data_IF_223627176394
#
_entry.id   IF_223627176394
#
_cell.length_a   1.000
_cell.length_b   1.000
_cell.length_c   1.000
_cell.angle_alpha   90.00
_cell.angle_beta   90.00
_cell.angle_gamma   90.00
#
_symmetry.space_group_name_H-M   'P 1'
#
loop_
_entity.id
_entity.type
_entity.pdbx_description
1 polymer ?
#
# COMPACT_ATOMS: atom_id res chain seq x y z
N UNK A 1 16.51 22.77 -7.05
CA UNK A 1 15.27 22.11 -6.35
C UNK A 1 14.27 21.21 -6.47
N UNK A 2 12.85 22.13 -6.72
CA UNK A 2 11.66 22.17 -6.88
C UNK A 2 11.55 21.31 -8.52
N UNK A 3 11.97 21.75 -9.14
CA UNK A 3 12.48 21.06 -10.53
C UNK A 3 12.78 19.65 -10.52
N UNK A 4 13.92 19.29 -9.93
CA UNK A 4 14.18 17.77 -10.04
C UNK A 4 13.23 16.81 -9.25
N UNK A 5 12.37 17.54 -7.60
CA UNK A 5 11.95 16.83 -6.93
C UNK A 5 10.22 16.32 -8.14
N UNK A 6 9.81 17.70 -8.69
CA UNK A 6 8.84 17.73 -9.09
C UNK A 6 8.89 16.61 -10.80
N UNK A 7 10.11 16.61 -11.11
CA UNK A 7 10.17 15.30 -12.09
C UNK A 7 10.95 13.87 -11.92
N UNK A 8 11.36 13.81 -10.51
CA UNK A 8 11.18 12.09 -10.16
C UNK A 8 9.86 12.12 -9.53
N UNK A 9 9.05 12.82 -9.01
CA UNK A 9 7.70 12.56 -8.79
C UNK A 9 7.03 11.88 -10.14
N UNK A 10 7.23 12.18 -11.27
CA UNK A 10 6.50 12.00 -12.33
C UNK A 10 7.29 10.61 -12.69
N UNK A 11 8.12 10.71 -12.57
CA UNK A 11 9.19 9.59 -13.11
C UNK A 11 8.35 7.79 -12.08
N UNK A 12 8.61 8.35 -11.08
CA UNK A 12 7.57 7.50 -9.75
C UNK A 12 6.02 7.03 -9.78
N UNK A 13 5.72 8.17 -10.26
CA UNK A 13 4.19 8.30 -11.09
C UNK A 13 4.37 7.14 -12.19
N UNK A 14 5.23 7.19 -13.17
CA UNK A 14 4.95 6.39 -14.17
C UNK A 14 5.24 4.88 -14.26
N UNK A 15 6.17 4.80 -13.39
CA UNK A 15 6.90 3.68 -12.72
C UNK A 15 6.15 2.87 -11.98
N UNK A 16 4.88 3.54 -11.43
CA UNK A 16 3.87 2.70 -10.49
C UNK A 16 2.73 2.48 -11.23
N UNK A 17 2.56 3.02 -12.99
CA UNK A 17 1.44 2.71 -14.00
C UNK A 17 2.03 1.86 -14.63
N UNK A 18 3.03 1.79 -14.86
CA UNK A 18 3.97 0.63 -15.80
C UNK A 18 3.61 -0.72 -14.90
N UNK A 19 4.15 -0.89 -13.46
CA UNK A 19 3.59 -2.08 -12.73
C UNK A 19 2.01 -2.24 -12.48
N UNK A 20 1.02 -1.74 -12.63
CA UNK A 20 -0.08 -1.81 -12.72
C UNK A 20 -0.55 -2.22 -13.88
N UNK A 21 0.05 -1.82 -15.15
CA UNK A 21 -0.21 -2.93 -16.24
C UNK A 21 0.21 -4.08 -16.51
N UNK A 22 1.73 -4.18 -16.10
CA UNK A 22 1.72 -5.60 -15.74
C UNK A 22 1.34 -6.44 -15.37
N UNK A 23 0.96 -6.03 -14.23
CA UNK A 23 0.01 -7.17 -12.93
C UNK A 23 -1.46 -7.14 -13.41
N UNK A 24 -2.06 -6.22 -14.33
CA UNK A 24 -3.66 -6.65 -15.03
C UNK A 24 -3.23 -7.30 -16.20
N UNK A 25 -2.24 -6.87 -16.47
CA UNK A 25 -1.90 -8.36 -17.66
C UNK A 25 -1.65 -9.80 -17.47
N UNK A 26 -1.07 -9.75 -16.18
CA UNK A 26 -1.12 -11.41 -15.62
C UNK A 26 -2.26 -11.81 -14.92
N UNK A 27 -2.88 -10.76 -14.58
CA UNK A 27 -4.13 -10.99 -13.60
C UNK A 27 -5.15 -11.78 -14.62
N UNK A 28 -5.29 -10.80 -15.89
CA UNK A 28 -6.37 -11.09 -17.06
C UNK A 28 -5.66 -11.53 -18.42
N UNK A 29 -4.42 -12.34 -17.89
CA UNK A 29 -3.61 -13.31 -19.12
C UNK A 29 -4.44 -14.59 -19.75
N UNK A 30 -5.31 -14.53 -19.90
CA UNK A 30 -6.58 -15.69 -20.38
C UNK A 30 -7.04 -14.53 -21.79
N UNK A 31 -7.06 -13.11 -21.37
CA UNK A 31 -8.05 -12.24 -21.94
C UNK A 31 -7.04 -11.79 -23.15
N UNK A 32 -5.77 -11.53 -22.25
CA UNK A 32 -4.91 -10.78 -23.21
C UNK A 32 -4.07 -12.07 -24.49
N UNK A 33 -3.98 -13.15 -24.16
CA UNK A 33 -3.66 -14.30 -25.02
C UNK A 33 -5.21 -14.46 -26.40
N UNK A 34 -6.71 -14.18 -25.80
CA UNK A 34 -7.63 -14.92 -26.63
C UNK A 34 -7.82 -13.63 -27.71
N UNK A 35 -6.70 -12.69 -27.34
CA UNK A 35 -7.03 -11.06 -28.09
C UNK A 35 -5.69 -10.88 -29.11
N UNK A 36 -4.75 -11.51 -28.81
CA UNK A 36 -3.25 -11.98 -29.32
C UNK A 36 -2.85 -9.88 -28.98
N UNK A 37 -3.23 -9.69 -27.97
CA UNK A 37 -2.71 -8.43 -27.70
C UNK A 37 -1.56 -8.08 -26.85
N UNK A 38 -0.70 -9.39 -26.98
CA UNK A 38 0.46 -9.08 -25.76
C UNK A 38 1.46 -8.29 -26.31
N UNK A 39 1.78 -7.97 -27.94
CA UNK A 39 2.73 -6.46 -28.13
C UNK A 39 1.85 -5.18 -28.31
N UNK A 40 0.35 -4.94 -27.96
CA UNK A 40 0.16 -3.95 -27.73
C UNK A 40 0.48 -3.50 -25.96
N UNK A 41 -0.10 -4.23 -25.57
CA UNK A 41 0.50 -4.24 -23.76
C UNK A 41 2.10 -3.95 -23.66
N UNK A 42 2.85 -4.76 -24.28
CA UNK A 42 4.39 -4.75 -23.77
C UNK A 42 4.64 -3.43 -24.28
N UNK A 43 4.29 -2.49 -25.55
CA UNK A 43 4.35 -1.34 -25.88
C UNK A 43 3.93 -0.38 -24.82
N UNK A 44 3.07 -0.79 -24.48
CA UNK A 44 2.02 0.16 -23.67
C UNK A 44 3.12 0.46 -21.96
N UNK A 45 3.32 -0.82 -21.53
CA UNK A 45 4.51 -1.28 -20.71
C UNK A 45 5.59 0.19 -20.99
N UNK A 46 6.14 -0.49 -21.94
CA UNK A 46 7.71 0.13 -22.27
C UNK A 46 7.58 1.71 -22.44
N UNK A 47 6.23 2.37 -22.82
CA UNK A 47 5.78 3.77 -22.97
C UNK A 47 6.12 4.46 -21.55
N UNK A 48 5.58 3.88 -20.61
CA UNK A 48 5.50 4.38 -19.48
C UNK A 48 6.64 4.02 -18.62
N UNK A 49 7.61 3.43 -19.21
CA UNK A 49 9.41 3.36 -18.99
C UNK A 49 10.39 4.10 -19.32
N UNK A 50 10.13 4.57 -20.26
CA UNK A 50 10.67 5.59 -21.03
C UNK A 50 11.23 6.97 -19.90
N UNK A 51 10.30 7.44 -19.00
CA UNK A 51 10.54 8.30 -18.42
C UNK A 51 11.96 7.78 -16.84
N UNK A 52 11.04 6.99 -16.44
CA UNK A 52 12.01 6.54 -15.71
C UNK A 52 13.35 5.82 -15.87
N UNK A 53 13.73 5.37 -17.17
CA UNK A 53 14.46 5.21 -17.59
C UNK A 53 15.89 6.08 -17.90
N UNK A 54 14.99 7.22 -18.61
CA UNK A 54 16.08 8.52 -18.67
C UNK A 54 16.99 9.24 -17.77
N UNK A 55 15.36 8.96 -16.45
CA UNK A 55 15.54 9.72 -15.32
C UNK A 55 16.96 8.98 -14.48
N UNK A 56 16.86 7.22 -14.92
CA UNK A 56 17.64 6.62 -14.02
C UNK A 56 19.51 6.69 -14.88
N UNK A 57 19.46 6.72 -15.86
CA UNK A 57 20.42 7.42 -16.99
C UNK A 57 21.31 8.82 -16.35
N UNK A 58 20.72 9.56 -16.10
CA UNK A 58 20.91 10.83 -15.93
C UNK A 58 21.55 11.19 -14.42
N UNK A 59 20.88 10.16 -13.33
CA UNK A 59 20.71 10.56 -12.33
C UNK A 59 22.52 9.13 -12.00
N UNK A 60 22.27 8.51 -13.28
CA UNK A 60 23.83 7.41 -12.77
C UNK A 60 25.06 8.15 -13.42
N UNK A 61 24.68 8.99 -14.51
CA UNK A 61 25.96 9.85 -14.99
C UNK A 61 26.06 11.36 -14.07
N UNK A 62 25.33 11.85 -13.71
CA UNK A 62 25.60 12.45 -12.81
C UNK A 62 26.21 12.12 -11.22
N UNK A 63 25.55 10.92 -10.70
CA UNK A 63 26.35 10.31 -9.73
C UNK A 63 27.48 9.82 -9.88
N UNK A 64 27.98 9.55 -10.96
CA UNK A 64 29.08 8.55 -11.21
C UNK A 64 30.52 9.88 -11.61
N UNK A 65 29.66 10.47 -12.40
CA UNK A 65 30.70 11.89 -12.25
C UNK A 65 30.94 12.70 -10.84
N UNK A 66 30.33 12.71 -9.84
CA UNK A 66 30.01 13.25 -8.79
C UNK A 66 31.18 12.76 -7.47
N UNK A 67 30.55 10.70 -7.52
CA UNK A 67 31.97 10.07 -7.23
C UNK A 67 33.42 10.01 -8.06
N UNK A 68 33.56 10.14 -9.50
CA UNK A 68 34.96 10.43 -9.99
C UNK A 68 35.24 11.67 -9.37
N UNK A 69 35.02 12.41 -9.66
CA UNK A 69 35.20 14.16 -8.92
C UNK A 69 36.13 14.05 -7.44
N UNK A 70 34.90 13.54 -6.64
CA UNK A 70 35.80 13.39 -5.39
C UNK A 70 36.55 12.51 -4.95
N UNK A 71 36.89 11.40 -5.54
CA UNK A 71 37.68 10.56 -5.71
C UNK A 71 39.35 10.99 -6.28
N UNK A 72 39.31 11.96 -7.55
CA UNK A 72 39.93 12.56 -8.10
C UNK A 72 40.93 13.53 -6.71
N UNK A 73 39.78 14.47 -6.45
CA UNK A 73 39.95 15.41 -5.23
C UNK A 73 40.54 14.59 -4.21
N UNK A 74 40.48 13.43 -3.59
CA UNK A 74 40.95 12.80 -2.65
C UNK A 74 42.15 12.44 -3.02
N UNK A 75 42.79 11.90 -4.13
CA UNK A 75 43.89 11.25 -4.57
C UNK A 75 44.97 12.48 -4.73
N UNK A 76 44.30 13.75 -5.77
CA UNK A 76 45.22 15.23 -5.72
C UNK A 76 45.47 15.81 -4.15
N UNK A 77 44.59 15.61 -3.58
CA UNK A 77 44.99 16.04 -1.89
C UNK A 77 45.81 15.42 -1.39
N UNK A 78 46.25 14.29 -1.04
CA UNK A 78 46.96 12.68 -1.06
C UNK A 78 48.50 13.28 -1.64
N UNK A 79 48.19 13.55 -2.93
CA UNK A 79 49.76 13.90 -3.68
C UNK A 79 50.08 14.96 -3.29
N UNK A 80 49.17 16.15 -3.29
CA UNK A 80 50.06 17.63 -2.54
C UNK A 80 49.96 17.36 -0.92
N UNK A 81 49.90 16.69 -0.28
CA UNK A 81 50.30 16.51 1.08
C UNK A 81 51.53 15.40 1.01
N UNK A 82 52.13 14.51 0.24
CA UNK A 82 53.35 13.91 0.38
C UNK A 82 53.92 15.08 -0.27
N UNK A 83 53.71 15.99 -1.07
CA UNK A 83 54.48 16.98 -2.08
C UNK A 83 55.16 17.71 -0.88
N UNK A 84 54.01 18.47 0.10
CA UNK A 84 54.24 19.59 0.97
C UNK A 84 54.87 18.94 2.34
N UNK A 85 54.74 17.74 2.42
CA UNK A 85 55.21 16.81 3.97
C UNK A 85 56.61 16.55 3.92
N UNK A 86 56.81 15.96 2.43
CA UNK A 86 58.50 15.24 1.99
C UNK A 86 59.11 16.72 2.04
N UNK A 87 58.68 18.10 1.85
CA UNK A 87 59.71 19.29 1.88
C UNK A 87 59.59 19.40 3.63
N UNK A 88 58.48 19.44 4.49
CA UNK A 88 58.59 19.97 5.87
C UNK A 88 59.67 18.42 6.52
N UNK A 89 59.62 17.78 6.13
CA UNK A 89 60.47 16.52 6.60
C UNK A 89 62.22 16.32 6.31
N UNK A 90 62.03 16.90 4.93
CA UNK A 90 63.69 17.13 4.63
C UNK A 90 64.09 18.49 5.33
N UNK A 91 63.28 19.53 5.65
CA UNK A 91 63.61 20.34 6.82
C UNK A 91 63.75 20.04 8.29
N UNK A 92 63.71 18.82 8.42
CA UNK A 92 63.61 18.24 10.06
C UNK A 92 62.19 18.87 10.75
N UNK A 93 61.28 19.35 10.14
CA UNK A 93 60.43 20.51 11.19
C UNK A 93 59.21 19.06 11.41
N UNK A 94 59.09 18.23 10.72
CA UNK A 94 58.28 17.02 11.14
C UNK A 94 59.20 15.51 10.78
N UNK A 95 58.47 14.58 11.54
CA UNK A 95 58.92 13.12 11.73
C UNK A 95 58.21 12.18 10.48
N UNK A 96 58.74 11.13 10.04
CA UNK A 96 57.95 10.56 9.29
C UNK A 96 56.33 10.01 9.33
N UNK A 97 57.11 9.44 10.77
CA UNK A 97 55.46 9.14 11.75
C UNK A 97 54.55 10.14 11.77
N UNK A 98 54.82 11.42 12.00
CA UNK A 98 54.13 12.33 12.10
C UNK A 98 53.19 12.94 10.25
N UNK A 99 53.80 12.46 9.30
CA UNK A 99 53.69 12.52 7.59
C UNK A 99 52.36 11.80 7.84
N UNK A 100 52.98 10.85 8.09
CA UNK A 100 52.03 9.25 7.98
C UNK A 100 50.51 9.19 8.33
N UNK A 101 50.59 10.10 10.01
CA UNK A 101 49.51 10.08 11.05
C UNK A 101 48.43 11.12 10.21
N UNK A 102 48.84 12.21 9.66
CA UNK A 102 48.27 13.56 9.12
C UNK A 102 47.38 12.52 7.92
N UNK A 103 48.44 11.81 7.16
CA UNK A 103 47.83 11.26 6.03
C UNK A 103 46.57 10.31 6.09
N UNK A 104 46.32 9.44 7.22
CA UNK A 104 46.01 8.62 7.61
C UNK A 104 44.32 9.14 8.00
N UNK A 105 44.65 10.21 8.53
CA UNK A 105 43.71 10.97 9.68
C UNK A 105 42.93 11.84 7.98
N UNK A 106 43.50 12.11 7.26
CA UNK A 106 42.66 13.10 6.46
C UNK A 106 41.90 12.22 5.07
N UNK A 107 42.42 11.10 5.14
CA UNK A 107 41.74 10.03 3.98
C UNK A 107 40.90 9.14 4.84
N UNK A 108 41.10 8.89 6.54
CA UNK A 108 39.34 8.46 6.58
C UNK A 108 38.57 9.58 7.47
N UNK A 109 38.90 10.70 7.51
CA UNK A 109 38.30 11.78 7.38
C UNK A 109 37.31 11.82 6.23
N UNK A 110 37.80 11.95 4.90
CA UNK A 110 36.90 11.78 3.76
C UNK A 110 36.07 10.81 3.52
N UNK A 111 36.84 9.45 4.01
CA UNK A 111 35.88 8.51 3.85
C UNK A 111 34.78 8.72 4.53
N UNK A 112 34.91 9.42 5.96
CA UNK A 112 33.74 9.36 7.20
C UNK A 112 32.90 10.32 6.54
N UNK A 113 33.11 11.43 5.96
CA UNK A 113 32.65 12.67 5.67
C UNK A 113 31.53 11.94 4.05
N UNK A 114 32.59 11.12 3.33
CA UNK A 114 31.75 10.57 2.10
C UNK A 114 30.51 9.45 2.68
N UNK A 115 30.87 8.72 3.68
CA UNK A 115 29.66 7.44 4.12
C UNK A 115 28.48 8.43 4.40
N UNK A 116 28.71 9.79 5.46
CA UNK A 116 27.49 10.74 5.95
C UNK A 116 26.47 10.53 4.90
N UNK A 117 27.06 11.42 3.31
CA UNK A 117 26.80 12.02 2.53
C UNK A 117 25.66 11.05 1.54
N UNK A 118 26.40 9.94 1.58
CA UNK A 118 25.77 8.85 0.46
C UNK A 118 24.38 8.01 1.18
N UNK A 119 24.76 7.87 2.65
CA UNK A 119 23.85 7.75 3.16
C UNK A 119 21.91 8.59 3.72
N UNK A 120 22.53 9.52 3.02
CA UNK A 120 21.51 10.79 3.01
C UNK A 120 20.39 10.49 2.21
N UNK A 121 20.30 9.87 0.58
CA UNK A 121 19.80 9.67 -0.19
C UNK A 121 18.59 8.43 0.02
N UNK A 122 19.22 7.36 0.31
CA UNK A 122 18.66 6.25 1.49
C UNK A 122 17.53 6.66 2.20
N UNK A 123 18.20 7.63 3.20
CA UNK A 123 16.99 7.98 4.27
C UNK A 123 15.73 9.03 3.97
N UNK A 124 15.68 9.58 2.42
CA UNK A 124 14.51 10.28 2.13
C UNK A 124 13.67 9.06 1.29
N UNK A 125 14.56 8.24 0.84
CA UNK A 125 13.51 7.22 0.30
C UNK A 125 12.57 6.52 1.55
N UNK A 126 13.82 5.80 2.59
CA UNK A 126 12.87 5.23 3.90
C UNK A 126 11.94 5.98 4.40
N UNK A 127 12.18 6.81 4.77
CA UNK A 127 11.54 7.92 5.27
C UNK A 127 10.15 8.35 4.71
N UNK A 128 9.96 8.32 3.24
CA UNK A 128 8.71 7.72 2.62
C UNK A 128 8.20 6.79 2.43
N UNK A 129 8.50 5.88 2.39
CA UNK A 129 8.13 4.51 3.17
C UNK A 129 7.93 4.59 4.36
N UNK A 130 8.14 4.68 5.01
CA UNK A 130 7.93 4.46 6.02
C UNK A 130 6.78 5.48 7.05
N UNK A 131 6.92 6.51 6.51
CA UNK A 131 5.65 7.64 6.44
C UNK A 131 4.12 6.54 5.45
N UNK A 132 4.19 6.00 4.57
CA UNK A 132 3.39 5.41 3.53
C UNK A 132 3.35 4.00 4.12
N UNK A 133 4.16 3.40 5.35
CA UNK A 133 3.33 2.23 6.12
C UNK A 133 2.92 2.86 7.29
N UNK A 134 3.21 4.12 7.87
CA UNK A 134 2.38 4.62 8.74
C UNK A 134 1.22 5.09 8.70
N UNK A 135 0.89 5.33 6.98
CA UNK A 135 -0.33 5.86 7.28
C UNK A 135 -1.24 5.54 6.90
N UNK A 136 -0.58 3.77 6.23
CA UNK A 136 -2.17 2.60 6.46
C UNK A 136 -2.00 1.97 7.84
N UNK A 137 -1.01 1.67 8.56
CA UNK A 137 -1.03 1.67 9.89
C UNK A 137 -2.10 2.14 10.95
N UNK A 138 -1.97 3.46 10.91
CA UNK A 138 -2.85 3.88 11.72
C UNK A 138 -4.22 4.78 11.13
N UNK A 139 -4.83 4.12 9.79
CA UNK A 139 -5.99 4.34 9.23
C UNK A 139 -7.07 3.84 10.12
N UNK A 140 -7.70 4.88 10.20
CA UNK A 140 -8.91 4.13 11.08
C UNK A 140 -9.76 4.20 9.86
N UNK A 141 -10.35 2.66 10.67
CA UNK A 141 -11.34 2.58 9.52
C UNK A 141 -12.66 2.98 10.14
N UNK A 142 -13.87 3.16 9.28
CA UNK A 142 -15.38 3.55 9.66
C UNK A 142 -16.14 2.83 10.40
N UNK A 143 -15.92 1.74 9.98
CA UNK A 143 -16.70 0.39 11.19
C UNK A 143 -15.26 -0.20 11.33
N UNK A 144 -15.09 0.01 13.03
CA UNK A 144 -13.69 -1.30 13.29
C UNK A 144 -13.95 -2.49 13.66
N UNK A 145 -14.70 -3.55 13.30
CA UNK A 145 -14.43 -4.98 14.01
C UNK A 145 -13.54 -5.24 14.73
N UNK A 146 -12.98 -4.58 15.69
CA UNK A 146 -11.50 -4.84 16.54
C UNK A 146 -12.35 -4.17 17.69
N UNK A 147 -12.35 -3.37 17.55
CA UNK A 147 -12.95 -2.56 18.82
C UNK A 147 -14.46 -2.54 19.70
N UNK A 148 -14.36 -3.38 20.80
CA UNK A 148 -15.47 -4.09 21.51
C UNK A 148 -16.26 -3.15 21.77
N UNK A 149 -17.41 -2.62 20.74
CA UNK A 149 -18.41 -1.89 21.28
C UNK A 149 -19.91 -2.12 21.12
N UNK A 150 -20.64 -1.60 21.87
CA UNK A 150 -21.89 -2.38 21.64
C UNK A 150 -22.63 -3.52 21.88
N UNK A 151 -23.67 -3.51 21.30
CA UNK A 151 -24.54 -5.07 21.70
C UNK A 151 -24.21 -6.52 21.57
N UNK A 152 -23.61 -7.27 22.43
CA UNK A 152 -23.08 -8.97 22.00
C UNK A 152 -23.82 -9.66 21.27
N UNK A 153 -25.37 -9.78 21.47
CA UNK A 153 -25.96 -10.15 20.64
C UNK A 153 -26.95 -11.14 22.08
N UNK A 154 -26.60 -11.00 23.09
CA UNK A 154 -26.84 -12.23 24.25
C UNK A 154 -27.05 -13.55 24.16
N UNK A 155 -27.28 -14.28 24.49
CA UNK A 155 -27.16 -16.09 24.42
C UNK A 155 -28.92 -16.72 23.72
N UNK A 156 -29.05 -15.68 22.51
CA UNK A 156 -30.27 -16.26 21.69
C UNK A 156 -29.86 -17.11 21.26
N UNK A 157 -30.26 -18.64 21.56
CA UNK A 157 -30.02 -19.59 20.04
C UNK A 157 -31.17 -20.04 19.00
N UNK A 158 -31.82 -19.10 19.13
CA UNK A 158 -33.10 -19.27 18.18
C UNK A 158 -33.11 -19.05 17.06
N UNK A 159 -33.48 -18.79 15.87
CA UNK A 159 -33.86 -18.23 14.30
C UNK A 159 -33.82 -16.56 14.36
N UNK A 160 -32.95 -15.79 14.19
CA UNK A 160 -33.23 -14.18 14.13
C UNK A 160 -34.22 -13.53 13.29
N UNK A 161 -34.44 -12.59 13.82
CA UNK A 161 -35.87 -11.77 12.73
C UNK A 161 -34.78 -10.75 11.93
N UNK A 162 -35.01 -10.29 10.85
CA UNK A 162 -34.49 -9.27 10.27
C UNK A 162 -35.46 -8.31 9.38
N UNK A 163 -35.33 -7.11 9.81
CA UNK A 163 -35.84 -6.19 8.83
C UNK A 163 -34.94 -5.22 8.67
N UNK A 164 -35.70 -4.43 6.86
CA UNK A 164 -34.91 -3.72 6.84
C UNK A 164 -35.86 -2.53 6.73
N UNK A 165 -35.38 -1.55 7.31
CA UNK A 165 -36.97 -0.03 7.52
C UNK A 165 -36.25 1.50 6.43
N UNK A 166 -36.86 1.46 5.89
CA UNK A 166 -36.85 2.94 4.78
C UNK A 166 -35.31 2.98 4.65
N UNK A 167 -34.41 1.79 4.17
CA UNK A 167 -33.09 1.67 4.23
C UNK A 167 -32.73 2.81 2.91
N UNK A 168 -31.50 3.74 2.97
CA UNK A 168 -31.29 4.18 1.71
C UNK A 168 -29.87 4.47 2.00
N UNK A 169 -29.41 3.38 0.67
CA UNK A 169 -27.29 3.13 0.21
C UNK A 169 -27.17 3.61 -1.11
N UNK A 170 -25.98 4.60 -0.83
CA UNK A 170 -25.08 4.64 -1.77
C UNK A 170 -23.54 4.23 -1.39
N UNK A 171 -22.99 3.68 -2.81
CA UNK A 171 -21.45 3.07 -2.20
C UNK A 171 -20.84 4.61 -1.95
N UNK A 172 -19.70 4.69 -0.94
CA UNK A 172 -18.69 5.84 -1.32
C UNK A 172 -18.54 6.14 -2.09
N UNK A 173 -17.86 5.28 -3.17
CA UNK A 173 -17.22 5.20 -4.34
C UNK A 173 -18.17 6.09 -5.78
N UNK A 174 -18.83 5.79 -5.42
CA UNK A 174 -20.25 6.16 -6.57
C UNK A 174 -21.59 6.88 -5.63
N UNK A 175 -21.48 7.66 -4.67
CA UNK A 175 -22.43 8.61 -3.76
C UNK A 175 -23.42 9.52 -4.54
N UNK A 176 -23.38 9.44 -6.08
CA UNK A 176 -24.46 10.10 -7.27
C UNK A 176 -25.34 9.20 -7.35
N UNK A 177 -24.58 7.57 -7.03
CA UNK A 177 -25.63 6.53 -7.33
C UNK A 177 -26.45 5.73 -6.82
N UNK A 178 -27.50 6.29 -5.97
CA UNK A 178 -27.92 5.19 -4.81
C UNK A 178 -28.25 3.80 -5.11
N UNK A 179 -27.99 2.94 -5.01
CA UNK A 179 -28.38 1.70 -4.85
C UNK A 179 -30.45 1.20 -4.30
N UNK A 180 -29.95 2.06 -3.05
CA UNK A 180 -31.71 1.83 -2.60
C UNK A 180 -31.65 3.22 -2.44
N UNK A 181 -33.31 3.31 -2.58
CA UNK A 181 -33.64 4.92 -1.85
C UNK A 181 -34.34 4.73 -0.55
N UNK A 182 -35.38 3.57 -0.83
CA UNK A 182 -36.19 3.16 0.47
C UNK A 182 -36.81 1.89 0.82
N UNK A 183 -35.34 0.96 0.26
CA UNK A 183 -35.89 -0.17 0.77
C UNK A 183 -36.57 -1.04 2.06
N UNK A 184 -37.73 -1.39 2.11
CA UNK A 184 -38.29 -1.88 3.77
C UNK A 184 -38.79 -3.49 3.05
N UNK A 185 -38.61 -4.27 3.73
CA UNK A 185 -38.94 -5.47 4.22
C UNK A 185 -39.20 -6.54 5.56
N UNK A 186 -39.21 -7.97 5.71
CA UNK A 186 -38.49 -8.10 7.06
C UNK A 186 -38.91 -9.67 6.40
N UNK A 187 -37.91 -10.55 7.34
CA UNK A 187 -38.19 -11.58 7.22
C UNK A 187 -38.08 -12.80 8.95
N UNK A 188 -39.10 -12.96 8.63
CA UNK A 188 -39.54 -13.71 10.02
C UNK A 188 -38.23 -14.53 10.89
N UNK A 189 -38.43 -14.95 11.81
CA UNK A 189 -37.39 -15.90 12.66
C UNK A 189 -37.89 -17.43 11.60
N UNK A 190 -36.81 -18.43 10.96
CA UNK A 190 -37.11 -19.53 10.72
C UNK A 190 -37.72 -19.53 8.63
N UNK A 191 -37.84 -18.11 8.54
CA UNK A 191 -38.26 -17.98 7.02
C UNK A 191 -37.29 -17.82 6.03
N UNK A 192 -37.39 -18.48 4.92
CA UNK A 192 -36.05 -18.69 3.82
C UNK A 192 -36.72 -17.51 2.61
N UNK A 193 -36.17 -16.44 2.66
CA UNK A 193 -36.51 -15.11 1.80
C UNK A 193 -35.65 -15.64 0.93
N UNK A 194 -36.29 -15.26 -0.77
CA UNK A 194 -34.98 -15.27 -1.77
C UNK A 194 -35.06 -13.45 -2.10
N UNK A 195 -34.16 -13.10 -2.44
CA UNK A 195 -33.96 -11.75 -2.99
C UNK A 195 -33.91 -11.82 -4.91
N UNK A 196 -35.22 -11.33 -5.38
CA UNK A 196 -34.89 -11.46 -6.96
C UNK A 196 -34.66 -10.59 -7.39
N UNK A 197 -34.28 -9.97 -8.80
CA UNK A 197 -33.97 -8.84 -9.27
C UNK A 197 -32.91 -9.27 -10.31
N UNK A 198 -32.78 -7.99 -11.36
CA UNK A 198 -31.72 -7.85 -12.48
C UNK A 198 -30.60 -7.82 -12.17
N UNK A 199 -29.62 -8.11 -12.44
CA UNK A 199 -28.17 -8.00 -12.27
C UNK A 199 -27.89 -6.52 -12.28
N UNK A 200 -27.12 -6.12 -10.45
CA UNK A 200 -27.06 -4.62 -10.10
C UNK A 200 -27.95 -4.43 -9.32
N UNK A 201 -29.42 -4.89 -9.18
CA UNK A 201 -30.43 -4.38 -8.39
C UNK A 201 -30.18 -4.33 -7.12
N UNK A 202 -29.10 -4.85 -6.76
CA UNK A 202 -28.70 -4.58 -5.06
C UNK A 202 -28.76 -5.86 -4.21
N UNK A 203 -29.07 -7.10 -5.21
CA UNK A 203 -29.44 -8.50 -3.74
C UNK A 203 -28.16 -8.37 -3.02
N UNK A 204 -26.92 -8.59 -3.37
CA UNK A 204 -26.22 -8.45 -2.98
C UNK A 204 -25.46 -7.74 -1.79
N UNK A 205 -26.09 -6.36 -2.23
CA UNK A 205 -25.67 -4.98 -1.24
C UNK A 205 -26.48 -5.38 0.12
N UNK A 206 -27.73 -6.15 0.07
CA UNK A 206 -28.77 -6.11 1.18
C UNK A 206 -27.49 -6.91 2.37
N UNK A 207 -27.30 -7.93 1.57
CA UNK A 207 -26.36 -9.02 2.47
C UNK A 207 -25.51 -8.22 2.96
N UNK A 208 -24.36 -7.32 2.26
CA UNK A 208 -22.86 -6.52 2.57
C UNK A 208 -23.72 -5.17 4.08
N UNK A 209 -24.60 -5.54 3.63
CA UNK A 209 -25.13 -4.02 4.66
C UNK A 209 -25.46 -5.03 6.09
N UNK A 210 -26.08 -6.19 5.76
CA UNK A 210 -26.72 -7.14 7.06
C UNK A 210 -25.39 -7.51 7.66
N UNK A 211 -24.20 -7.86 6.97
CA UNK A 211 -22.97 -7.51 7.64
C UNK A 211 -22.48 -6.80 8.01
N UNK A 212 -22.98 -5.45 7.92
CA UNK A 212 -22.19 -4.31 8.18
C UNK A 212 -20.88 -4.14 7.04
N UNK A 213 -20.74 -4.05 6.04
CA UNK A 213 -19.71 -3.35 5.43
C UNK A 213 -19.86 -2.50 5.60
N UNK A 214 -20.73 -1.78 5.37
CA UNK A 214 -21.14 -0.34 5.22
C UNK A 214 -22.32 0.38 6.15
N UNK A 215 -22.15 1.12 7.12
CA UNK A 215 -23.21 1.39 7.47
C UNK A 215 -24.74 2.41 5.98
N UNK A 216 -26.02 1.97 6.81
CA UNK A 216 -26.80 3.20 5.44
C UNK A 216 -27.17 4.41 5.57
N UNK A 217 -26.88 4.89 4.75
CA UNK A 217 -27.33 6.63 4.81
C UNK A 217 -28.44 7.30 5.69
N UNK A 218 -29.81 6.14 4.92
CA UNK A 218 -30.64 6.78 6.03
C UNK A 218 -31.67 4.90 6.45
N UNK A 219 -33.05 5.34 6.79
CA UNK A 219 -33.38 4.16 7.55
C UNK A 219 -32.47 3.34 8.86
N UNK A 220 -32.92 2.08 8.76
CA UNK A 220 -31.81 1.27 9.47
C UNK A 220 -32.72 -0.32 9.16
N UNK A 221 -31.51 -1.42 9.40
CA UNK A 221 -31.58 -2.49 9.21
C UNK A 221 -31.04 -3.45 10.62
N UNK A 222 -32.55 -3.98 11.26
CA UNK A 222 -32.75 -4.21 12.59
C UNK A 222 -32.17 -6.49 12.52
N UNK A 223 -31.40 -6.82 13.11
CA UNK A 223 -31.21 -8.38 13.64
C UNK A 223 -31.58 -8.45 15.16
N UNK A 224 -33.26 -8.89 15.49
CA UNK A 224 -33.60 -9.68 16.45
C UNK A 224 -34.31 -7.69 16.96
N UNK A 225 -34.87 -7.71 16.26
CA UNK A 225 -35.63 -5.76 16.32
C UNK A 225 -34.15 -4.98 16.95
N UNK A 226 -32.73 -4.93 17.03
CA UNK A 226 -31.90 -4.15 17.30
C UNK A 226 -30.82 -3.86 16.08
N UNK A 227 -30.66 -2.68 15.94
CA UNK A 227 -30.15 -1.66 14.93
C UNK A 227 -28.49 -2.51 14.61
N UNK A 228 -28.68 -3.21 13.60
CA UNK A 228 -27.00 -3.64 13.18
C UNK A 228 -25.51 -2.69 13.75
N UNK A 229 -25.98 -1.28 13.62
CA UNK A 229 -24.76 -0.16 13.88
C UNK A 229 -25.01 -0.25 15.29
N UNK A 230 -25.82 -0.52 16.69
CA UNK A 230 -25.61 -0.85 17.80
C UNK A 230 -25.25 -2.34 18.70
N UNK A 231 -24.45 -3.20 17.45
CA UNK A 231 -24.24 -4.62 18.02
C UNK A 231 -22.47 -3.96 17.25
N UNK A 232 -21.86 -5.08 18.40
CA UNK A 232 -20.69 -5.34 18.30
C UNK A 232 -20.42 -6.10 17.07
N UNK A 233 -19.48 -5.28 16.28
CA UNK A 233 -19.33 -6.18 14.76
C UNK A 233 -18.39 -7.52 14.64
N UNK A 234 -18.09 -7.63 15.58
CA UNK A 234 -17.81 -9.01 15.54
C UNK A 234 -19.11 -10.30 15.86
N UNK A 235 -19.57 -10.17 17.41
CA UNK A 235 -20.86 -11.17 17.62
C UNK A 235 -21.81 -10.75 16.48
N UNK A 236 -22.15 -9.69 15.70
CA UNK A 236 -23.07 -9.64 14.70
C UNK A 236 -22.12 -10.76 13.45
N UNK A 237 -21.86 -10.40 13.40
CA UNK A 237 -20.77 -11.21 12.03
C UNK A 237 -20.46 -12.95 12.64
N UNK A 238 -20.66 -13.32 13.69
CA UNK A 238 -20.58 -14.51 14.65
C UNK A 238 -21.94 -15.09 14.49
N UNK A 239 -22.87 -14.38 14.29
CA UNK A 239 -24.28 -14.95 14.19
C UNK A 239 -24.97 -15.18 13.10
N UNK A 240 -24.09 -14.64 11.69
CA UNK A 240 -24.68 -14.79 10.25
C UNK A 240 -23.83 -16.05 9.60
N UNK A 241 -23.94 -16.88 8.92
CA UNK A 241 -23.01 -17.32 8.19
C UNK A 241 -23.23 -17.07 7.12
N UNK A 242 -22.18 -16.96 5.95
CA UNK A 242 -22.26 -16.40 4.69
C UNK A 242 -21.49 -17.35 3.72
N UNK A 243 -22.06 -17.56 3.01
CA UNK A 243 -22.08 -18.59 1.29
C UNK A 243 -21.85 -17.80 0.48
N UNK A 244 -20.57 -17.83 0.34
CA UNK A 244 -20.45 -16.70 -1.35
C UNK A 244 -20.89 -17.57 -2.73
N UNK A 245 -21.25 -16.69 -3.86
CA UNK A 245 -21.05 -17.55 -4.71
C UNK A 245 -19.76 -18.30 -5.40
N UNK A 246 -18.41 -17.56 -5.24
CA UNK A 246 -17.33 -18.16 -5.39
C UNK A 246 -16.30 -18.08 -3.72
N UNK A 247 -16.53 -19.19 -3.15
CA UNK A 247 -16.27 -19.62 -2.20
C UNK A 247 -14.35 -19.49 -2.22
N UNK A 248 -14.14 -18.37 -1.47
CA UNK A 248 -12.33 -18.66 -1.61
C UNK A 248 -11.24 -19.75 -0.53
N UNK A 249 -10.44 -20.34 -0.98
CA UNK A 249 -10.31 -21.54 0.15
C UNK A 249 -8.80 -21.03 0.68
N UNK A 250 -8.75 -20.95 1.33
CA UNK A 250 -7.27 -20.64 2.10
C UNK A 250 -6.05 -21.68 1.96
N UNK A 251 -4.67 -21.98 2.16
CA UNK A 251 -3.88 -22.77 2.18
C UNK A 251 -4.06 -23.54 3.24
N UNK A 252 -4.72 -24.76 3.48
CA UNK A 252 -4.65 -25.74 4.32
C UNK A 252 -5.19 -26.65 4.07
N UNK A 253 -5.83 -28.11 4.78
CA UNK A 253 -6.35 -28.97 4.55
C UNK A 253 -7.70 -28.70 4.64
N UNK A 254 -8.66 -29.80 3.66
CA UNK A 254 -10.56 -29.18 3.68
C UNK A 254 -10.44 -29.04 4.95
N UNK A 255 -10.28 -29.73 6.12
CA UNK A 255 -11.09 -29.66 7.43
C UNK A 255 -10.58 -28.54 8.31
N UNK A 256 -9.13 -27.97 7.88
CA UNK A 256 -9.09 -26.30 8.20
C UNK A 256 -9.92 -25.93 7.27
N UNK A 257 -10.81 -25.67 6.42
CA UNK A 257 -10.98 -24.55 5.12
C UNK A 257 -12.88 -25.28 6.04
N UNK A 258 -12.65 -26.14 6.39
CA UNK A 258 -14.23 -26.10 7.13
C UNK A 258 -14.68 -25.20 8.38
N UNK A 259 -13.74 -25.66 8.88
CA UNK A 259 -13.70 -24.87 10.93
C UNK A 259 -12.86 -23.82 10.60
N UNK A 260 -12.47 -23.15 9.43
CA UNK A 260 -12.19 -21.14 9.51
C UNK A 260 -13.31 -20.44 9.98
N UNK A 261 -12.84 -19.80 11.08
CA UNK A 261 -13.68 -18.94 12.13
C UNK A 261 -14.27 -19.70 12.94
N UNK A 262 -13.91 -21.07 13.37
CA UNK A 262 -14.36 -21.57 14.93
C UNK A 262 -13.35 -21.79 15.45
#
# INVERSE_FOLDING_TARGET
GAYVAKVAEAAQESLVKAGGIATEAVLHMRTVRAYGIEAAVSRKFDDFLELPERQAIRKGLAGGLGAGVAAATILLGASFQYYVGGIFFRKGWVSFSDLMTVLLVIIFMAFGIGAVAGDSIDKAEAMTAAKKAWDVVHLKSAIDALAPSGYDGGKGGAAATVAFEDVAFAYPTRADRPVYERLTFSIAAGEVCALVGESGSGKSTAVQLLLRYYDVGGGRIAVDGTDVRSWDVSALRSTIGLVSQEPALFTGSIAENIKYGK
#
